data_IF_568764321840
#
_entry.id   IF_568764321840
#
_cell.length_a   1.000
_cell.length_b   1.000
_cell.length_c   1.000
_cell.angle_alpha   90.00
_cell.angle_beta   90.00
_cell.angle_gamma   90.00
#
_symmetry.space_group_name_H-M   'P 1'
#
loop_
_entity.id
_entity.type
_entity.pdbx_description
1 polymer ?
#
# COMPACT_ATOMS: atom_id res chain seq x y z
N UNK A 1 11.88 -14.12 12.74
CA UNK A 1 11.24 -12.62 13.32
C UNK A 1 11.31 -12.83 14.54
N UNK A 2 11.52 -11.97 15.36
CA UNK A 2 11.76 -11.92 16.91
C UNK A 2 10.55 -11.86 17.67
N UNK A 3 10.24 -11.75 18.82
CA UNK A 3 9.00 -11.70 19.84
C UNK A 3 8.87 -10.30 20.28
N UNK A 4 8.34 -9.06 20.51
CA UNK A 4 8.61 -7.90 20.80
C UNK A 4 7.44 -7.68 21.41
N UNK A 5 7.30 -6.64 22.81
CA UNK A 5 6.27 -6.43 23.85
C UNK A 5 6.39 -4.65 23.26
N UNK A 6 4.94 -4.28 22.73
CA UNK A 6 5.01 -3.24 22.60
C UNK A 6 3.46 -2.59 23.30
N UNK A 7 3.09 -1.17 23.87
CA UNK A 7 2.14 -0.58 24.06
C UNK A 7 1.56 -0.17 23.14
N UNK A 8 0.27 -0.14 22.55
CA UNK A 8 -0.49 0.43 21.68
C UNK A 8 -1.80 0.30 22.19
N UNK A 9 -2.26 1.90 21.63
CA UNK A 9 -3.57 2.17 22.19
C UNK A 9 -5.01 1.39 21.39
N UNK A 10 -5.55 0.47 21.93
CA UNK A 10 -6.55 -0.75 21.72
C UNK A 10 -7.64 -0.13 20.67
N UNK A 11 -8.06 1.24 21.07
CA UNK A 11 -8.89 1.80 20.15
C UNK A 11 -8.45 2.34 18.81
N UNK A 12 -7.25 2.86 18.80
CA UNK A 12 -6.39 2.73 17.74
C UNK A 12 -6.45 1.45 16.87
N UNK A 13 -6.01 0.21 17.87
CA UNK A 13 -5.64 -0.48 16.71
C UNK A 13 -7.02 -1.66 15.99
N UNK A 14 -7.86 -1.28 17.29
CA UNK A 14 -9.60 -1.98 16.29
C UNK A 14 -9.75 -1.18 15.16
N UNK A 15 -9.83 0.52 15.34
CA UNK A 15 -9.85 1.10 13.98
C UNK A 15 -9.13 0.64 12.97
N UNK A 16 -8.09 0.29 12.89
CA UNK A 16 -7.42 0.21 11.75
C UNK A 16 -7.78 -1.50 11.83
N UNK A 17 -7.75 -2.68 12.35
CA UNK A 17 -8.23 -3.93 11.92
C UNK A 17 -9.35 -4.12 11.14
N UNK A 18 -10.54 -2.99 11.82
CA UNK A 18 -11.99 -2.70 10.95
C UNK A 18 -11.81 -1.95 9.52
N UNK A 19 -11.13 -1.28 9.18
CA UNK A 19 -10.82 -0.42 8.16
C UNK A 19 -10.02 -1.54 7.17
N UNK A 20 -9.11 -2.08 7.35
CA UNK A 20 -8.39 -2.87 6.67
C UNK A 20 -8.74 -4.29 6.24
N UNK A 21 -9.92 -4.88 7.21
CA UNK A 21 -10.33 -6.64 7.77
C UNK A 21 -9.02 -7.18 8.01
N UNK A 22 -8.17 -6.77 9.36
CA UNK A 22 -7.22 -7.68 10.21
C UNK A 22 -8.29 -8.15 11.04
N UNK A 23 -7.27 -10.11 10.65
CA UNK A 23 -7.84 -10.69 11.82
C UNK A 23 -7.24 -10.38 12.99
N UNK A 24 -5.88 -10.09 13.05
CA UNK A 24 -4.98 -10.17 14.16
C UNK A 24 -4.61 -8.79 14.24
N UNK A 25 -3.89 -8.37 15.69
CA UNK A 25 -3.62 -6.88 16.25
C UNK A 25 -1.83 -7.38 15.18
N UNK A 26 -1.60 -8.76 15.29
CA UNK A 26 -0.28 -8.77 14.48
C UNK A 26 -0.20 -8.62 13.23
N UNK A 27 -1.38 -8.64 12.41
CA UNK A 27 -1.51 -8.43 10.73
C UNK A 27 -1.59 -6.83 10.64
N UNK A 28 -2.11 -6.20 11.69
CA UNK A 28 -2.30 -4.40 11.20
C UNK A 28 -1.24 -3.82 11.93
N UNK A 29 -0.26 -4.46 12.68
CA UNK A 29 1.02 -4.08 13.22
C UNK A 29 1.86 -4.27 11.97
N UNK A 30 2.22 -5.11 11.82
CA UNK A 30 3.37 -5.68 10.49
C UNK A 30 3.16 -4.77 9.54
N UNK A 31 1.23 -4.28 8.58
CA UNK A 31 1.25 -3.70 7.72
C UNK A 31 1.41 -2.07 7.77
N UNK A 32 0.91 -1.81 9.22
CA UNK A 32 1.47 -0.55 9.66
C UNK A 32 2.57 -0.09 9.71
N UNK A 33 3.79 -0.77 10.04
CA UNK A 33 5.03 -0.87 9.76
C UNK A 33 5.67 -0.59 8.71
N UNK A 34 5.43 -1.28 7.94
CA UNK A 34 5.66 -1.62 5.94
C UNK A 34 5.23 -0.83 5.52
N UNK A 35 4.15 -0.01 5.81
CA UNK A 35 3.53 1.28 4.61
C UNK A 35 4.34 2.39 5.72
N UNK A 36 4.80 2.45 6.82
CA UNK A 36 5.67 3.39 7.10
C UNK A 36 7.28 3.81 7.17
N UNK A 37 7.80 2.17 6.56
CA UNK A 37 8.31 2.47 6.11
C UNK A 37 9.17 2.66 4.76
N UNK A 38 8.35 2.58 4.02
CA UNK A 38 7.49 3.19 2.88
C UNK A 38 8.51 2.35 1.50
N UNK A 39 8.42 1.95 0.53
CA UNK A 39 8.88 1.64 -0.27
C UNK A 39 10.66 1.64 -0.64
N UNK A 40 11.61 0.87 -0.62
CA UNK A 40 12.70 1.13 -1.45
C UNK A 40 12.53 2.12 -2.79
N UNK A 41 13.03 3.62 -2.48
CA UNK A 41 12.79 4.37 -3.44
C UNK A 41 13.61 3.71 -4.87
N UNK A 42 14.84 2.97 -4.80
CA UNK A 42 16.07 1.96 -5.67
C UNK A 42 15.08 0.86 -6.11
N UNK A 43 14.23 0.30 -5.84
CA UNK A 43 13.66 -1.28 -6.05
C UNK A 43 12.50 -0.42 -6.84
N UNK A 44 11.63 0.58 -6.45
CA UNK A 44 10.77 1.46 -7.57
C UNK A 44 11.49 2.22 -9.02
N UNK A 45 12.38 2.67 -8.63
CA UNK A 45 13.40 2.72 -9.59
C UNK A 45 14.00 1.76 -10.60
N UNK A 46 14.09 0.38 -10.35
CA UNK A 46 14.32 -0.20 -10.93
C UNK A 46 13.80 -1.03 -11.62
N UNK A 47 12.56 -0.33 -11.96
CA UNK A 47 11.15 -0.83 -12.51
C UNK A 47 11.46 -0.10 -13.66
N UNK A 48 11.88 1.37 -13.82
CA UNK A 48 11.94 2.00 -14.63
C UNK A 48 12.76 1.71 -15.94
N UNK A 49 12.13 1.66 -16.99
CA UNK A 49 11.92 1.11 -17.92
C UNK A 49 11.99 -0.35 -18.42
N UNK A 50 10.99 -0.82 -17.78
CA UNK A 50 10.14 -1.86 -18.23
C UNK A 50 9.37 -1.02 -18.82
N UNK A 51 9.00 -1.73 -19.76
CA UNK A 51 8.39 -1.56 -21.01
C UNK A 51 6.95 -1.53 -20.46
N UNK A 52 5.94 -0.27 -20.88
CA UNK A 52 4.18 -0.35 -21.15
C UNK A 52 3.90 -0.50 -22.29
N UNK A 53 3.13 -1.85 -22.78
CA UNK A 53 2.55 -2.07 -23.80
C UNK A 53 1.61 -1.06 -24.16
N UNK A 54 1.13 -0.59 -23.20
CA UNK A 54 -0.26 0.25 -23.55
C UNK A 54 0.41 1.62 -24.66
N UNK A 55 -1.26 1.39 -25.44
CA UNK A 55 -0.86 2.70 -26.22
C UNK A 55 -1.52 3.79 -25.18
N UNK A 56 -0.75 5.31 -25.06
CA UNK A 56 -1.23 6.00 -24.41
C UNK A 56 -2.16 7.01 -25.04
N UNK A 57 -2.27 6.80 -25.96
CA UNK A 57 -2.68 7.97 -26.92
C UNK A 57 -4.69 7.49 -27.05
N UNK A 58 -4.61 6.26 -27.12
CA UNK A 58 -5.85 5.18 -27.36
C UNK A 58 -6.87 5.76 -25.70
N UNK A 59 -5.90 5.41 -24.63
CA UNK A 59 -6.66 5.43 -23.03
C UNK A 59 -6.87 6.97 -23.04
N UNK A 60 -6.20 8.37 -23.68
CA UNK A 60 -6.69 9.12 -23.38
C UNK A 60 -7.99 9.83 -23.98
N UNK A 61 -7.67 9.26 -25.16
CA UNK A 61 -9.33 9.98 -25.78
C UNK A 61 -10.84 9.36 -25.68
N UNK A 62 -10.58 8.25 -25.05
CA UNK A 62 -11.72 8.06 -23.94
C UNK A 62 -12.54 9.32 -22.92
N UNK A 63 -11.38 9.76 -21.89
CA UNK A 63 -11.68 10.63 -21.59
C UNK A 63 -12.60 11.75 -22.03
N UNK A 64 -11.98 12.17 -23.20
CA UNK A 64 -12.69 13.53 -23.66
C UNK A 64 -13.82 13.21 -24.57
N UNK A 65 -14.21 12.20 -24.27
CA UNK A 65 -15.84 11.48 -24.70
C UNK A 65 -16.91 11.93 -24.19
N UNK A 66 -17.30 12.29 -22.96
CA UNK A 66 -18.60 12.59 -22.09
C UNK A 66 -18.27 13.93 -22.22
N UNK A 67 -18.55 14.82 -23.14
CA UNK A 67 -19.00 16.24 -22.84
C UNK A 67 -20.70 16.17 -24.29
#
# INVERSE_FOLDING_TARGET
>A
MSRITVRIDPELIARVMLKYGFRTKREAIDFALRQAAGYDASEILALRGTGWEGDLRKMRRTRNLEI
#
